data_IF_697423549276
#
_entry.id   IF_697423549276
#
_cell.length_a   1.000
_cell.length_b   1.000
_cell.length_c   1.000
_cell.angle_alpha   90.00
_cell.angle_beta   90.00
_cell.angle_gamma   90.00
#
_symmetry.space_group_name_H-M   'P 1'
#
loop_
_entity.id
_entity.type
_entity.pdbx_description
1 polymer ?
#
# COMPACT_ATOMS: atom_id res chain seq x y z
N UNK A 1 0.39 -10.79 -4.53
CA UNK A 1 0.40 -9.16 -3.72
C UNK A 1 -0.46 -8.93 -2.37
N UNK A 2 0.26 -8.15 -1.57
CA UNK A 2 -0.74 -7.53 -0.40
C UNK A 2 -1.75 -6.42 -0.23
N UNK A 3 -2.07 -6.60 0.73
CA UNK A 3 -2.82 -5.10 0.81
C UNK A 3 -2.82 -4.97 2.38
N UNK A 4 -2.38 -3.87 2.72
CA UNK A 4 -2.00 -3.00 4.58
C UNK A 4 -3.42 -2.32 4.65
N UNK A 5 -4.41 -2.54 5.45
CA UNK A 5 -5.38 -1.35 5.86
C UNK A 5 -5.45 -0.72 6.73
N UNK A 6 -6.04 0.24 6.87
CA UNK A 6 -6.40 1.05 7.76
C UNK A 6 -6.06 0.95 9.30
N UNK A 7 -6.88 -0.31 9.65
CA UNK A 7 -7.00 -0.69 10.86
C UNK A 7 -6.57 -1.48 11.67
N UNK A 8 -4.62 -1.77 10.58
CA UNK A 8 -3.63 -2.04 10.98
C UNK A 8 -3.15 -3.70 10.33
N UNK A 9 -3.97 -4.03 9.56
CA UNK A 9 -4.32 -5.28 9.08
C UNK A 9 -3.42 -5.49 8.18
N UNK A 10 -2.57 -6.43 7.41
CA UNK A 10 -2.48 -6.58 6.08
C UNK A 10 -2.76 -8.38 5.49
N UNK A 11 -3.33 -8.28 4.69
CA UNK A 11 -4.21 -9.73 3.86
C UNK A 11 -2.91 -9.77 2.63
N UNK A 12 -3.16 -11.16 2.68
CA UNK A 12 -1.59 -11.61 2.17
C UNK A 12 -2.66 -12.58 0.62
N UNK A 13 -2.51 -12.74 0.12
CA UNK A 13 -2.80 -13.28 -1.35
C UNK A 13 -2.25 -14.94 -0.80
N UNK A 14 -3.01 -16.07 -0.86
CA UNK A 14 -2.76 -17.34 -0.69
C UNK A 14 -1.51 -17.86 -1.27
N UNK A 15 -1.64 -17.52 -2.52
CA UNK A 15 -0.71 -17.98 -3.41
C UNK A 15 0.50 -17.28 -4.06
N UNK A 16 0.81 -16.18 -2.90
CA UNK A 16 1.86 -15.68 -2.94
C UNK A 16 2.82 -17.07 -2.50
N UNK A 17 3.98 -16.86 -3.31
CA UNK A 17 5.56 -17.81 -3.31
C UNK A 17 5.65 -17.82 -1.58
N UNK A 18 6.15 -18.74 -0.76
CA UNK A 18 6.32 -18.72 0.60
C UNK A 18 7.73 -18.10 0.54
N UNK A 19 8.68 -17.70 -0.42
CA UNK A 19 10.37 -17.35 -0.14
C UNK A 19 9.88 -15.37 -0.68
N UNK A 20 8.74 -15.24 -0.94
CA UNK A 20 8.49 -13.97 -1.54
C UNK A 20 7.61 -13.37 0.50
N UNK A 21 7.08 -14.54 0.79
CA UNK A 21 5.94 -13.77 1.94
C UNK A 21 6.99 -12.56 2.69
N UNK A 22 7.97 -12.88 2.96
CA UNK A 22 8.59 -12.23 4.02
C UNK A 22 8.71 -10.40 3.41
N UNK A 23 9.23 -10.72 1.93
CA UNK A 23 9.24 -9.45 1.17
C UNK A 23 7.70 -8.32 1.05
N UNK A 24 6.75 -9.59 0.78
CA UNK A 24 5.35 -8.95 0.56
C UNK A 24 4.77 -8.13 2.10
N UNK A 25 5.26 -8.74 3.31
CA UNK A 25 5.07 -8.52 4.33
C UNK A 25 5.71 -6.92 4.83
N UNK A 26 7.33 -6.86 4.99
CA UNK A 26 7.89 -5.67 4.71
C UNK A 26 7.60 -5.04 3.80
N UNK A 27 7.01 -4.90 2.94
CA UNK A 27 6.39 -3.48 1.54
C UNK A 27 4.88 -3.33 2.15
N UNK A 28 3.95 -3.79 2.25
CA UNK A 28 2.72 -3.68 3.34
C UNK A 28 3.07 -3.02 4.57
N UNK A 29 3.62 -3.03 5.36
CA UNK A 29 4.38 -2.41 6.69
C UNK A 29 4.76 -0.74 6.96
N UNK A 30 5.15 -0.90 5.26
CA UNK A 30 5.52 0.48 4.95
C UNK A 30 4.31 1.35 4.89
N UNK A 31 3.30 0.74 4.11
CA UNK A 31 2.14 1.60 4.12
C UNK A 31 1.39 1.06 5.39
N UNK A 32 1.27 0.34 6.12
CA UNK A 32 1.12 0.69 7.50
C UNK A 32 1.53 2.05 8.36
N UNK A 33 2.58 2.15 8.12
CA UNK A 33 3.87 3.17 8.51
C UNK A 33 3.22 4.57 8.05
N UNK A 34 3.13 4.59 6.70
CA UNK A 34 1.93 5.72 6.11
C UNK A 34 1.03 5.78 6.35
N UNK A 35 -0.09 4.28 6.62
CA UNK A 35 -1.22 5.32 7.28
C UNK A 35 -1.11 5.74 8.71
N UNK A 36 -0.67 4.93 9.33
CA UNK A 36 0.25 6.07 10.95
C UNK A 36 0.27 7.27 11.39
N UNK A 37 1.55 7.41 10.34
CA UNK A 37 2.03 9.30 10.48
C UNK A 37 0.35 9.82 9.45
N UNK A 38 -0.96 9.38 8.77
CA UNK A 38 -1.59 10.01 8.14
C UNK A 38 -1.14 10.55 6.93
N UNK A 39 -0.14 10.15 6.21
CA UNK A 39 -0.14 10.16 4.89
C UNK A 39 -0.59 9.68 3.88
N UNK A 40 -0.91 8.14 4.31
CA UNK A 40 -1.93 7.47 3.37
C UNK A 40 -3.24 6.73 3.97
N UNK A 41 -4.04 7.17 3.22
CA UNK A 41 -5.19 6.74 3.45
C UNK A 41 -6.09 6.33 2.03
N UNK A 42 -6.61 5.95 2.10
CA UNK A 42 -7.90 5.32 0.98
C UNK A 42 -9.69 5.23 1.50
N UNK A 43 -10.61 5.43 0.17
CA UNK A 43 -11.64 5.00 0.81
C UNK A 43 -12.15 4.08 -0.93
N UNK A 44 -13.36 4.44 -0.94
CA UNK A 44 -13.74 2.98 -2.04
C UNK A 44 -13.34 3.88 -3.83
N UNK A 45 -13.53 5.09 -3.00
CA UNK A 45 -13.40 6.03 -4.58
C UNK A 45 -11.91 6.91 -5.31
N UNK A 46 -11.00 7.25 -3.61
CA UNK A 46 -9.71 7.91 -3.95
C UNK A 46 -8.74 7.16 -3.05
N UNK A 47 -7.65 7.91 -3.30
CA UNK A 47 -6.36 6.94 -2.55
C UNK A 47 -6.19 8.97 -2.34
N UNK A 48 -5.59 8.81 -1.05
CA UNK A 48 -5.07 10.64 -0.44
C UNK A 48 -3.55 10.05 0.30
N UNK A 49 -2.88 10.93 -0.32
CA UNK A 49 -1.75 10.69 -0.12
C UNK A 49 -0.94 12.31 -0.07
N UNK A 50 -0.59 12.46 1.30
CA UNK A 50 0.24 13.73 1.87
C UNK A 50 -1.18 14.62 1.48
N UNK A 51 -1.95 14.63 2.07
CA UNK A 51 -3.26 15.51 1.55
C UNK A 51 -3.85 15.93 0.04
N UNK A 52 -2.97 15.16 -0.72
CA UNK A 52 -3.47 15.00 -1.94
C UNK A 52 -4.70 14.07 -2.19
N UNK A 53 -5.34 14.27 -2.91
CA UNK A 53 -6.23 13.26 -3.61
C UNK A 53 -6.18 12.40 -4.61
N UNK A 54 -6.26 11.26 -5.24
CA UNK A 54 -6.09 10.51 -6.03
C UNK A 54 -7.44 9.17 -6.43
N UNK A 55 -8.15 10.13 -7.27
CA UNK A 55 -9.11 9.56 -7.81
C UNK A 55 -8.52 7.70 -8.20
N UNK A 56 -9.08 6.75 -7.73
CA UNK A 56 -8.94 5.67 -8.57
C UNK A 56 -9.52 5.12 -9.81
N UNK A 57 -10.62 5.60 -10.47
CA UNK A 57 -10.63 5.31 -11.43
C UNK A 57 -9.44 6.03 -12.65
N UNK A 58 -8.79 7.05 -12.32
CA UNK A 58 -8.04 7.68 -13.11
C UNK A 58 -6.60 7.22 -12.98
N UNK A 59 -6.28 5.97 -12.14
CA UNK A 59 -5.15 5.40 -12.52
C UNK A 59 -5.22 3.67 -12.16
N UNK A 60 -4.10 3.15 -12.18
CA UNK A 60 -3.89 1.71 -12.14
C UNK A 60 -3.85 1.53 -10.91
N UNK A 61 -4.14 1.16 -9.63
CA UNK A 61 -4.31 0.45 -8.19
C UNK A 61 -2.90 -0.41 -8.20
N UNK A 62 -2.11 0.34 -7.15
CA UNK A 62 -0.92 -0.76 -7.17
C UNK A 62 0.39 -0.38 -8.13
N UNK A 63 0.48 0.44 -9.13
CA UNK A 63 1.69 0.81 -9.75
C UNK A 63 2.13 1.31 -9.29
N UNK A 64 3.71 0.49 -9.32
CA UNK A 64 4.99 0.71 -8.82
C UNK A 64 5.65 2.20 -8.79
N UNK A 65 5.30 3.22 -9.33
CA UNK A 65 5.37 4.31 -10.00
C UNK A 65 4.58 5.53 -9.13
N UNK A 66 3.51 4.97 -8.24
CA UNK A 66 2.44 5.66 -7.52
C UNK A 66 3.52 6.35 -6.09
N UNK A 67 3.18 7.62 -5.81
CA UNK A 67 4.32 7.69 -5.03
C UNK A 67 4.18 7.02 -3.44
N UNK A 68 3.27 6.27 -3.02
CA UNK A 68 3.28 5.53 -1.99
C UNK A 68 3.30 4.09 -2.19
N UNK A 69 3.32 3.71 -3.43
CA UNK A 69 4.21 2.42 -3.75
C UNK A 69 5.99 2.63 -3.91
N UNK A 70 6.33 4.03 -4.47
CA UNK A 70 7.78 4.09 -4.85
C UNK A 70 8.02 4.34 -3.19
N UNK A 71 7.42 4.66 -2.46
CA UNK A 71 8.44 4.83 -1.12
C UNK A 71 8.49 3.05 -0.17
N UNK A 72 7.10 2.48 -0.63
CA UNK A 72 7.00 1.23 0.25
C UNK A 72 8.16 0.12 -0.77
N UNK A 73 8.46 -0.16 -2.25
CA UNK A 73 9.28 -0.56 -2.80
C UNK A 73 10.40 0.08 -2.42
N UNK A 74 11.15 1.13 -1.96
CA UNK A 74 12.73 1.77 -1.69
C UNK A 74 12.52 1.31 -0.20
N UNK A 75 11.81 1.07 0.87
CA UNK A 75 12.02 0.88 2.44
C UNK A 75 11.53 -0.18 2.43
N UNK A 76 11.25 -1.32 1.87
CA UNK A 76 10.87 -2.85 1.84
C UNK A 76 12.25 -3.59 1.93
#
# INVERSE_FOLDING_TARGET
>A
MGKANNNGTIIINKDVDPSRLQDVINHEMVHIDQMKRGDLNYDDKNVYWKGKIYPRNKMNEGAKNLPWEDEAYKNA
#
